data_IF_610750127058
#
_entry.id   IF_610750127058
#
_cell.length_a   1.000
_cell.length_b   1.000
_cell.length_c   1.000
_cell.angle_alpha   90.00
_cell.angle_beta   90.00
_cell.angle_gamma   90.00
#
_symmetry.space_group_name_H-M   'P 1'
#
loop_
_entity.id
_entity.type
_entity.pdbx_description
1 polymer ?
#
# COMPACT_ATOMS: atom_id res chain seq x y z
N UNK A 1 -13.18 -8.22 -1.22
CA UNK A 1 -12.07 -8.21 0.00
C UNK A 1 -11.86 -6.80 0.67
N UNK A 2 -11.42 -6.91 1.78
CA UNK A 2 -11.02 -5.23 2.02
C UNK A 2 -9.70 -5.33 2.28
N UNK A 3 -8.84 -4.21 2.57
CA UNK A 3 -7.39 -3.20 2.76
C UNK A 3 -8.11 -2.34 3.71
N UNK A 4 -6.52 -2.65 4.54
CA UNK A 4 -6.26 -1.28 5.72
C UNK A 4 -5.03 -0.97 5.58
N UNK A 5 -4.88 -0.03 6.49
CA UNK A 5 -3.75 0.72 6.29
C UNK A 5 -3.19 1.26 7.76
N UNK A 6 -2.14 0.83 8.29
CA UNK A 6 -1.78 1.17 9.59
C UNK A 6 -0.69 2.03 10.40
N UNK A 7 -0.41 2.60 11.57
CA UNK A 7 0.44 3.22 11.79
C UNK A 7 1.80 1.84 12.36
N UNK A 8 1.10 0.78 12.16
CA UNK A 8 2.57 -0.17 11.84
C UNK A 8 3.22 -0.62 10.81
N UNK A 9 2.71 0.58 9.78
CA UNK A 9 3.55 0.47 8.58
C UNK A 9 3.29 -0.50 7.68
N UNK A 10 2.22 -1.21 7.91
CA UNK A 10 1.81 -1.92 7.15
C UNK A 10 0.48 -2.00 6.76
N UNK A 11 0.50 -2.62 5.15
CA UNK A 11 -1.02 -2.78 4.56
C UNK A 11 -1.62 -4.40 5.41
N UNK A 12 -2.79 -4.67 4.89
CA UNK A 12 -3.31 -5.97 5.50
C UNK A 12 -4.39 -6.03 4.47
N UNK A 13 -4.44 -7.14 3.70
CA UNK A 13 -5.79 -7.55 2.88
C UNK A 13 -6.51 -8.68 3.89
N UNK A 14 -7.46 -8.37 3.82
CA UNK A 14 -8.47 -9.53 3.85
C UNK A 14 -10.05 -9.68 3.35
N UNK A 15 -9.80 -11.58 3.60
CA UNK A 15 -11.02 -11.93 2.98
C UNK A 15 -12.39 -11.72 3.70
N UNK A 16 -13.37 -11.35 3.06
CA UNK A 16 -14.06 -10.69 4.39
C UNK A 16 -15.57 -12.22 4.54
N UNK A 17 -15.54 -13.25 3.16
CA UNK A 17 -16.35 -14.07 3.19
C UNK A 17 -15.76 -15.38 3.87
N UNK A 18 -14.48 -15.65 4.25
CA UNK A 18 -13.50 -16.04 4.88
C UNK A 18 -13.32 -16.06 6.24
N UNK A 19 -13.15 -14.21 6.36
CA UNK A 19 -12.84 -13.97 8.04
C UNK A 19 -11.33 -14.02 8.11
N UNK A 20 -10.74 -14.15 7.21
CA UNK A 20 -9.11 -14.00 7.27
C UNK A 20 -8.08 -13.31 6.82
N UNK A 21 -6.80 -12.93 7.18
CA UNK A 21 -6.19 -12.24 6.68
C UNK A 21 -5.46 -13.23 6.17
N UNK A 22 -5.31 -12.86 4.39
CA UNK A 22 -4.56 -13.00 3.14
C UNK A 22 -3.17 -12.89 3.26
N UNK A 23 -3.06 -11.35 3.19
CA UNK A 23 -1.85 -10.33 3.14
C UNK A 23 -1.27 -10.00 3.98
N UNK A 24 -0.05 -9.50 3.85
CA UNK A 24 0.23 -8.38 4.85
C UNK A 24 1.42 -7.64 3.89
N UNK A 25 1.44 -6.15 3.12
CA UNK A 25 2.38 -5.79 3.06
C UNK A 25 3.02 -5.05 3.35
N UNK A 26 4.75 -5.23 3.47
CA UNK A 26 5.53 -4.53 4.37
C UNK A 26 6.51 -4.14 3.05
N UNK A 27 6.87 -2.95 3.36
CA UNK A 27 7.80 -1.72 2.81
C UNK A 27 8.05 -0.53 3.30
N UNK A 28 6.93 0.03 3.89
CA UNK A 28 7.07 1.51 3.90
C UNK A 28 7.57 1.62 5.69
N UNK A 29 8.36 2.79 5.50
CA UNK A 29 9.37 3.31 6.72
C UNK A 29 8.64 4.00 7.58
N UNK A 30 7.30 4.44 7.59
CA UNK A 30 6.15 4.89 8.39
C UNK A 30 4.93 5.05 8.28
N UNK A 31 4.23 5.29 9.45
CA UNK A 31 2.77 4.89 8.99
C UNK A 31 2.45 5.64 7.96
N UNK A 32 1.12 4.24 7.42
CA UNK A 32 0.34 4.22 6.62
C UNK A 32 -1.01 5.02 6.59
N UNK A 33 -1.19 6.15 5.72
CA UNK A 33 -2.36 6.65 6.28
C UNK A 33 -4.04 6.64 5.22
N UNK A 34 -3.58 6.17 4.39
CA UNK A 34 -4.49 5.92 2.98
C UNK A 34 -4.15 4.84 1.95
N UNK A 35 -4.67 3.80 1.30
CA UNK A 35 -4.73 2.92 0.94
C UNK A 35 -6.24 2.50 0.05
N UNK A 36 -6.08 2.44 -1.37
CA UNK A 36 -6.73 1.88 -2.66
C UNK A 36 -6.67 1.03 -3.41
N UNK A 37 -7.61 0.13 -4.08
CA UNK A 37 -7.70 -0.77 -4.97
C UNK A 37 -7.39 0.18 -6.13
N UNK A 38 -7.21 -0.22 -7.57
CA UNK A 38 -7.81 -0.38 -8.73
C UNK A 38 -9.09 -0.71 -9.19
N UNK A 39 -9.81 -0.35 -9.98
CA UNK A 39 -11.03 -1.17 -10.14
C UNK A 39 -10.96 -2.71 -10.52
N UNK A 40 -10.26 -3.33 -11.01
CA UNK A 40 -9.81 -4.69 -10.77
C UNK A 40 -9.18 -5.31 -10.09
N UNK A 41 -8.86 -4.50 -8.63
CA UNK A 41 -8.23 -5.10 -7.70
C UNK A 41 -6.80 -6.20 -7.89
N UNK A 42 -6.39 -5.83 -8.80
CA UNK A 42 -5.06 -6.17 -9.05
C UNK A 42 -4.17 -5.01 -8.92
N UNK A 43 -3.69 -4.00 -8.49
CA UNK A 43 -2.74 -3.28 -7.71
C UNK A 43 -3.75 -2.13 -6.65
N UNK A 44 -2.86 -2.13 -5.46
CA UNK A 44 -3.04 -1.57 -4.69
C UNK A 44 -2.17 -0.17 -4.48
N UNK A 45 -2.65 0.96 -3.96
CA UNK A 45 -2.18 2.45 -4.02
C UNK A 45 -2.12 2.47 -2.46
N UNK A 46 -0.96 2.99 -1.79
CA UNK A 46 -0.90 3.43 0.12
C UNK A 46 0.06 4.39 -0.34
N UNK A 47 -0.50 5.75 0.49
CA UNK A 47 0.25 7.13 0.88
C UNK A 47 1.11 6.35 2.23
N UNK A 48 2.04 7.03 2.72
CA UNK A 48 2.30 6.76 3.83
C UNK A 48 3.57 8.06 4.38
N UNK A 49 3.48 8.72 5.51
CA UNK A 49 4.48 9.44 6.47
C UNK A 49 6.29 9.21 6.03
N UNK A 50 6.42 7.87 5.39
CA UNK A 50 7.96 7.82 4.57
C UNK A 50 8.07 8.79 3.22
N UNK A 51 6.97 9.71 3.36
CA UNK A 51 7.53 10.39 2.15
C UNK A 51 7.21 9.57 0.40
N UNK A 52 6.54 8.57 0.93
CA UNK A 52 6.53 7.67 -0.30
C UNK A 52 4.66 7.24 -0.80
N UNK A 53 4.53 7.15 -1.57
CA UNK A 53 3.62 6.46 -2.38
C UNK A 53 4.46 5.26 -3.14
N UNK A 54 3.06 3.93 -2.75
CA UNK A 54 3.53 3.07 -3.50
C UNK A 54 2.67 2.10 -4.00
N UNK A 55 3.17 1.41 -5.14
CA UNK A 55 2.38 0.58 -5.97
C UNK A 55 2.67 -1.02 -5.88
N UNK A 56 1.85 -0.97 -5.33
CA UNK A 56 2.30 -2.93 -4.75
C UNK A 56 1.25 -3.67 -6.02
N UNK A 57 1.66 -4.97 -6.51
CA UNK A 57 0.64 -6.15 -7.16
C UNK A 57 0.29 -7.02 -6.33
N UNK A 58 -1.37 -6.87 -5.91
CA UNK A 58 -2.12 -7.81 -5.07
C UNK A 58 -1.21 -9.16 -4.89
N UNK A 59 -1.47 -9.87 -5.96
CA UNK A 59 -1.11 -11.33 -6.59
C UNK A 59 0.23 -12.16 -5.44
N UNK A 60 1.16 -11.37 -5.52
CA UNK A 60 2.51 -10.96 -5.10
C UNK A 60 2.68 -10.61 -3.81
N UNK A 61 2.03 -9.65 -3.40
CA UNK A 61 2.41 -8.74 -2.57
C UNK A 61 3.35 -7.70 -2.58
N UNK A 62 3.82 -8.05 -3.97
CA UNK A 62 5.18 -7.08 -4.18
C UNK A 62 4.78 -5.16 -4.60
N UNK A 63 5.56 -4.47 -3.70
CA UNK A 63 6.34 -2.98 -4.46
C UNK A 63 6.85 -3.47 -5.74
N UNK A 64 6.39 -2.82 -6.73
CA UNK A 64 5.93 -2.97 -8.32
C UNK A 64 6.81 -1.30 -8.53
N UNK A 65 6.42 -0.49 -7.28
CA UNK A 65 6.95 1.42 -7.96
C UNK A 65 6.44 2.05 -6.45
N UNK A 66 7.46 2.62 -6.00
CA UNK A 66 7.76 3.51 -5.06
C UNK A 66 7.89 5.01 -5.88
N UNK A 67 7.06 5.97 -5.49
CA UNK A 67 6.75 7.06 -5.80
C UNK A 67 7.14 8.32 -4.77
N UNK A 68 8.07 9.05 -5.43
CA UNK A 68 8.19 10.12 -3.97
C UNK A 68 6.89 11.01 -4.10
N UNK A 69 6.53 11.13 -2.28
CA UNK A 69 4.69 11.82 -2.49
C UNK A 69 5.64 13.76 -2.24
N UNK A 70 7.10 13.75 -2.04
CA UNK A 70 7.32 14.89 -1.20
C UNK A 70 8.20 15.47 -2.36
N UNK A 71 7.97 17.08 -2.93
CA UNK A 71 8.65 17.54 -3.86
C UNK A 71 9.89 17.61 -4.10
N UNK A 72 10.80 16.72 -4.45
CA UNK A 72 12.00 17.20 -4.27
C UNK A 72 12.49 18.00 -5.83
N UNK A 73 13.46 18.98 -5.25
CA UNK A 73 14.09 20.04 -6.18
C UNK A 73 14.42 19.75 -7.60
N UNK A 74 14.86 18.43 -7.51
CA UNK A 74 15.21 17.59 -8.90
C UNK A 74 14.46 16.99 -9.92
N UNK A 75 13.01 18.16 -10.06
CA UNK A 75 12.08 17.73 -11.38
C UNK A 75 11.49 19.57 -11.83
N UNK A 76 12.97 20.00 -11.94
CA UNK A 76 12.79 21.51 -12.49
C UNK A 76 13.91 21.48 -13.53
#
# INVERSE_FOLDING_TARGET
MVVSCSNDKTLKLFDITQEKLIKTFRGHQNYVFCCNFNPRSTLLVSGSFDGTVRIWYVRSSTCVRLLPAILTLSAL
#
